data_IF_110014069213
#
_entry.id   IF_110014069213
#
_cell.length_a   1.000
_cell.length_b   1.000
_cell.length_c   1.000
_cell.angle_alpha   90.00
_cell.angle_beta   90.00
_cell.angle_gamma   90.00
#
_symmetry.space_group_name_H-M   'P 1'
#
loop_
_entity.id
_entity.type
_entity.pdbx_description
1 polymer ?
#
# COMPACT_ATOMS: atom_id res chain seq x y z
N UNK A 1 -5.27 55.96 41.08
CA UNK A 1 -3.60 56.25 41.57
C UNK A 1 -2.70 54.93 41.30
N UNK A 2 -1.78 55.12 40.73
CA UNK A 2 -0.50 54.76 40.77
C UNK A 2 0.31 53.61 41.61
N UNK A 3 0.29 52.65 42.02
CA UNK A 3 2.15 51.95 42.43
C UNK A 3 2.32 50.83 42.31
N UNK A 4 3.25 50.34 41.50
CA UNK A 4 4.38 49.19 41.43
C UNK A 4 4.14 48.02 42.13
N UNK A 5 4.41 47.66 41.54
CA UNK A 5 5.25 46.10 41.72
C UNK A 5 6.62 45.97 40.95
N UNK A 6 7.70 44.99 41.32
CA UNK A 6 8.88 44.73 40.78
C UNK A 6 8.61 43.74 39.89
N UNK A 7 9.62 43.97 38.74
CA UNK A 7 10.46 42.82 37.88
C UNK A 7 11.43 42.16 38.74
N UNK A 8 10.41 40.87 38.52
CA UNK A 8 11.60 39.22 38.56
C UNK A 8 11.48 38.42 37.76
N UNK A 9 12.89 38.12 36.64
CA UNK A 9 12.24 37.69 35.77
C UNK A 9 12.82 36.09 36.58
N UNK A 10 11.55 35.38 36.28
CA UNK A 10 11.73 33.51 35.90
C UNK A 10 11.68 33.10 34.76
N UNK A 11 13.24 32.62 34.58
CA UNK A 11 13.37 31.82 33.24
C UNK A 11 12.34 31.19 33.65
N UNK A 12 11.40 30.57 32.48
CA UNK A 12 10.56 29.47 32.19
C UNK A 12 11.51 28.73 30.94
N UNK A 13 12.22 27.64 31.39
CA UNK A 13 12.78 26.92 30.10
C UNK A 13 11.55 26.45 29.83
N UNK A 14 11.08 26.65 28.31
CA UNK A 14 10.20 26.03 27.46
C UNK A 14 10.92 24.33 27.17
N UNK A 15 10.39 23.15 27.92
CA UNK A 15 10.83 22.21 27.57
C UNK A 15 9.80 21.45 26.93
N UNK A 16 9.80 22.01 25.76
CA UNK A 16 9.19 21.33 24.10
C UNK A 16 9.83 19.93 24.31
N UNK A 17 9.16 19.14 25.05
CA UNK A 17 9.37 18.00 25.12
C UNK A 17 7.92 17.37 23.27
N UNK A 18 8.81 17.66 22.39
CA UNK A 18 8.36 17.54 21.39
C UNK A 18 8.52 15.83 21.29
N UNK A 19 8.30 14.75 21.46
CA UNK A 19 8.06 13.21 21.37
C UNK A 19 8.08 13.17 19.97
N UNK A 20 9.37 13.19 19.63
CA UNK A 20 9.49 12.67 17.67
C UNK A 20 9.73 11.26 18.32
N UNK A 21 8.54 10.67 17.51
CA UNK A 21 8.57 9.39 17.40
C UNK A 21 9.45 8.43 16.45
N UNK A 22 10.70 8.88 16.82
CA UNK A 22 11.66 7.61 16.14
C UNK A 22 11.35 5.94 16.89
N UNK A 23 9.98 5.94 17.52
CA UNK A 23 9.50 4.48 18.09
C UNK A 23 8.79 3.96 16.70
N UNK A 24 8.92 3.81 15.79
CA UNK A 24 8.18 2.89 14.96
C UNK A 24 8.92 1.95 15.04
N UNK A 25 8.26 0.90 16.08
CA UNK A 25 9.01 -0.82 16.12
C UNK A 25 7.79 -1.26 14.95
N UNK A 26 8.46 -1.99 14.12
CA UNK A 26 8.06 -3.14 13.48
C UNK A 26 8.18 -4.26 14.21
N UNK A 27 7.00 -4.21 15.16
CA UNK A 27 6.72 -5.86 15.39
C UNK A 27 7.08 -6.53 14.61
N UNK A 28 7.46 -8.00 14.51
CA UNK A 28 7.18 -9.29 14.08
C UNK A 28 6.44 -10.20 14.86
N UNK A 29 5.88 -9.70 15.97
CA UNK A 29 5.04 -10.61 16.91
C UNK A 29 3.94 -10.42 16.70
N UNK A 30 3.29 -9.67 15.84
CA UNK A 30 1.38 -9.55 15.43
C UNK A 30 1.42 -10.77 14.30
N UNK A 31 2.12 -11.50 14.11
CA UNK A 31 2.02 -12.73 12.77
C UNK A 31 1.55 -13.80 13.74
N UNK A 32 0.57 -14.46 13.62
CA UNK A 32 0.75 -15.99 14.33
C UNK A 32 1.73 -16.76 14.34
N UNK A 33 2.25 -17.92 14.82
CA UNK A 33 3.00 -18.91 15.14
C UNK A 33 2.14 -19.80 13.23
N UNK A 34 0.96 -19.57 13.36
CA UNK A 34 0.61 -20.89 12.37
C UNK A 34 0.68 -20.42 10.79
N UNK A 35 0.80 -18.70 10.93
CA UNK A 35 1.05 -17.67 9.49
C UNK A 35 2.56 -17.78 9.34
N UNK A 36 3.09 -17.39 10.40
CA UNK A 36 4.63 -17.75 9.74
C UNK A 36 5.02 -18.88 9.49
N UNK A 37 4.36 -19.78 9.79
CA UNK A 37 4.70 -21.72 9.30
C UNK A 37 4.10 -21.77 8.05
N UNK A 38 2.81 -21.09 7.87
CA UNK A 38 2.43 -21.41 6.46
C UNK A 38 2.93 -20.15 5.35
N UNK A 39 3.38 -18.99 5.58
CA UNK A 39 3.97 -18.14 4.89
C UNK A 39 5.15 -17.87 4.80
N UNK A 40 6.15 -18.88 5.10
CA UNK A 40 7.63 -18.73 5.04
C UNK A 40 8.22 -17.37 4.11
N UNK A 41 7.55 -16.44 3.12
CA UNK A 41 8.00 -15.66 2.92
C UNK A 41 8.00 -14.09 3.68
N UNK A 42 7.05 -14.55 4.62
CA UNK A 42 6.96 -13.37 5.77
C UNK A 42 8.49 -12.62 5.78
N UNK A 43 9.39 -13.52 6.32
CA UNK A 43 10.61 -13.31 6.53
C UNK A 43 11.25 -12.43 5.46
N UNK A 44 10.83 -12.11 4.03
CA UNK A 44 11.25 -11.55 2.91
C UNK A 44 10.34 -10.02 2.94
N UNK A 45 8.97 -10.30 3.36
CA UNK A 45 8.15 -8.86 3.70
C UNK A 45 8.97 -8.16 4.92
N UNK A 46 9.20 -8.74 5.73
CA UNK A 46 9.53 -7.78 6.97
C UNK A 46 11.13 -7.51 6.68
N UNK A 47 11.90 -8.20 6.35
CA UNK A 47 13.52 -8.07 5.77
C UNK A 47 13.50 -6.20 5.41
N UNK A 48 11.82 -6.75 4.05
CA UNK A 48 12.25 -5.31 2.98
C UNK A 48 11.44 -4.01 4.21
N UNK A 49 10.40 -4.62 4.85
CA UNK A 49 9.88 -2.71 5.59
C UNK A 49 11.33 -2.40 6.68
N UNK A 50 12.35 -3.45 7.18
CA UNK A 50 13.08 -2.94 8.35
C UNK A 50 14.19 -2.18 7.34
N UNK A 51 14.62 -2.52 5.90
CA UNK A 51 15.50 -2.01 4.67
C UNK A 51 14.62 -0.79 4.76
N UNK A 52 13.31 -0.59 4.57
CA UNK A 52 12.75 0.51 4.18
C UNK A 52 13.16 2.03 5.67
N UNK A 53 12.67 1.11 6.57
CA UNK A 53 13.08 1.80 7.58
C UNK A 53 14.23 2.39 8.45
N UNK A 54 15.49 1.76 8.19
CA UNK A 54 16.71 1.94 8.11
C UNK A 54 16.75 3.12 6.91
N UNK A 55 16.84 2.75 5.85
CA UNK A 55 17.01 3.75 4.76
C UNK A 55 16.43 5.26 5.27
N UNK A 56 15.09 5.35 5.54
CA UNK A 56 14.74 6.63 6.05
C UNK A 56 15.06 7.21 7.42
N UNK A 57 15.83 6.24 8.44
CA UNK A 57 16.03 6.95 9.44
C UNK A 57 17.72 7.31 9.26
N UNK A 58 17.65 7.06 7.86
CA UNK A 58 19.63 7.24 7.99
C UNK A 58 19.60 8.53 6.91
N UNK A 59 18.44 8.72 6.67
CA UNK A 59 18.11 10.13 5.39
C UNK A 59 18.66 11.00 6.52
N UNK A 60 18.97 12.29 5.69
CA UNK A 60 19.65 13.29 6.36
C UNK A 60 18.52 14.16 5.54
N UNK A 61 18.22 14.06 4.60
CA UNK A 61 17.60 15.48 3.51
C UNK A 61 15.79 14.96 4.15
N UNK A 62 15.33 14.02 4.47
CA UNK A 62 13.95 13.52 4.87
C UNK A 62 13.78 14.80 6.31
N UNK A 63 12.39 15.61 6.25
CA UNK A 63 12.54 16.51 7.53
C UNK A 63 11.75 15.42 8.29
N UNK A 64 11.69 16.08 9.56
CA UNK A 64 11.14 15.63 11.07
C UNK A 64 9.34 14.64 10.60
N UNK A 65 8.89 15.49 9.62
CA UNK A 65 7.62 15.74 9.58
C UNK A 65 7.56 14.74 8.54
N UNK A 66 8.04 14.65 7.48
CA UNK A 66 8.07 13.31 6.54
C UNK A 66 8.77 12.14 7.15
N UNK A 67 9.24 12.16 7.85
CA UNK A 67 10.34 10.87 8.40
C UNK A 67 8.77 10.36 9.47
N UNK A 68 8.35 11.51 10.11
CA UNK A 68 7.24 10.65 11.36
C UNK A 68 6.13 10.00 9.98
N UNK A 69 6.07 10.77 8.81
CA UNK A 69 4.71 10.54 7.80
C UNK A 69 5.37 8.90 6.93
N UNK A 70 6.28 9.09 6.49
CA UNK A 70 6.71 7.24 5.88
C UNK A 70 6.96 6.37 7.15
N UNK A 71 7.50 6.58 8.20
CA UNK A 71 7.59 5.70 8.99
C UNK A 71 5.85 5.18 9.43
N UNK A 72 5.36 5.85 10.12
CA UNK A 72 3.93 5.80 10.46
C UNK A 72 3.07 4.51 8.87
N UNK A 73 3.45 5.64 7.73
CA UNK A 73 2.85 4.48 6.63
C UNK A 73 3.51 3.20 5.87
N UNK A 74 4.86 3.05 6.64
CA UNK A 74 5.58 1.49 6.72
C UNK A 74 4.64 0.81 7.64
N UNK A 75 4.59 1.08 8.69
CA UNK A 75 3.94 0.32 10.12
C UNK A 75 2.40 0.26 9.89
N UNK A 76 1.61 1.00 9.06
CA UNK A 76 0.42 0.66 9.10
C UNK A 76 0.86 -0.17 7.59
N UNK A 77 1.45 -0.53 6.50
CA UNK A 77 1.38 -1.25 5.62
C UNK A 77 1.83 -2.65 6.08
N UNK A 78 2.83 -3.02 6.97
CA UNK A 78 3.27 -3.68 7.13
C UNK A 78 2.04 -4.53 8.63
N UNK A 79 1.54 -3.46 9.07
CA UNK A 79 0.81 -4.12 9.46
C UNK A 79 -0.59 -4.69 9.22
N UNK A 80 -1.41 -4.12 8.22
CA UNK A 80 -2.13 -4.90 7.21
C UNK A 80 -1.78 -6.11 6.87
N UNK A 81 -0.55 -5.90 6.05
CA UNK A 81 0.15 -7.43 5.62
C UNK A 81 0.02 -8.36 7.02
N UNK A 82 0.28 -8.42 7.29
CA UNK A 82 0.33 -9.47 8.91
C UNK A 82 -1.47 -10.13 9.39
N UNK A 83 -2.44 -8.25 9.05
CA UNK A 83 -3.86 -9.08 9.08
C UNK A 83 -4.53 -9.57 8.59
N UNK A 84 -4.04 -9.48 7.08
CA UNK A 84 -4.30 -10.18 5.68
C UNK A 84 -3.90 -11.91 5.91
N UNK A 85 -2.37 -12.03 6.34
CA UNK A 85 -1.95 -13.07 6.49
C UNK A 85 -2.31 -14.43 7.49
N UNK A 86 -2.76 -13.49 8.59
CA UNK A 86 -3.52 -14.38 9.88
C UNK A 86 -4.99 -14.63 9.14
N UNK A 87 -5.62 -13.73 8.83
CA UNK A 87 -7.16 -13.88 8.44
C UNK A 87 -7.16 -14.55 7.37
N UNK A 88 -6.14 -14.52 6.63
CA UNK A 88 -6.40 -16.26 5.35
C UNK A 88 -6.19 -17.66 6.15
N UNK A 89 -5.23 -17.68 7.27
CA UNK A 89 -4.93 -18.78 8.06
C UNK A 89 -6.43 -19.10 8.98
N UNK A 90 -6.88 -17.96 9.43
CA UNK A 90 -7.36 -18.28 10.77
C UNK A 90 -8.83 -18.72 9.93
N UNK A 91 -9.25 -18.50 8.08
CA UNK A 91 -10.54 -18.85 7.51
C UNK A 91 -9.79 -19.29 6.36
N UNK A 92 -8.84 -20.48 6.98
CA UNK A 92 -8.57 -22.20 5.45
C UNK A 92 -9.14 -22.23 3.97
N UNK A 93 -10.57 -21.83 4.19
CA UNK A 93 -11.44 -22.01 3.08
C UNK A 93 -10.90 -21.41 1.47
N UNK A 94 -9.66 -20.86 1.68
CA UNK A 94 -9.62 -19.87 0.38
C UNK A 94 -7.96 -19.86 0.26
N UNK A 95 -7.19 -20.02 1.02
CA UNK A 95 -5.69 -20.61 0.92
C UNK A 95 -5.82 -21.45 -0.45
N UNK A 96 -6.46 -22.64 -0.18
CA UNK A 96 -6.10 -23.36 -1.22
C UNK A 96 -7.20 -23.50 -2.59
N UNK A 97 -7.61 -22.48 -2.08
CA UNK A 97 -8.76 -22.11 -3.55
C UNK A 97 -7.57 -21.94 -4.93
N UNK A 98 -7.78 -22.19 -6.00
CA UNK A 98 -7.26 -21.80 -7.09
C UNK A 98 -7.88 -20.46 -7.44
N UNK A 99 -7.29 -19.52 -8.31
CA UNK A 99 -7.29 -18.25 -8.87
C UNK A 99 -8.27 -18.58 -10.20
N UNK A 100 -9.37 -18.17 -10.68
CA UNK A 100 -10.32 -18.33 -11.60
C UNK A 100 -9.19 -19.05 -13.19
N UNK A 101 -9.92 -20.08 -13.53
CA UNK A 101 -8.81 -20.60 -14.54
C UNK A 101 -8.64 -19.78 -15.75
N UNK A 102 -9.20 -18.60 -15.93
CA UNK A 102 -8.87 -17.28 -16.96
C UNK A 102 -8.11 -16.27 -15.87
N UNK A 103 -7.05 -16.43 -16.32
CA UNK A 103 -5.93 -15.17 -15.75
C UNK A 103 -6.68 -13.55 -15.90
N UNK A 104 -5.87 -12.87 -14.90
CA UNK A 104 -6.52 -11.84 -14.92
C UNK A 104 -6.26 -10.93 -16.51
N UNK A 105 -6.82 -9.43 -16.69
CA UNK A 105 -7.08 -8.92 -17.51
C UNK A 105 -6.11 -7.79 -16.82
N UNK A 106 -4.68 -7.16 -17.22
CA UNK A 106 -3.97 -6.44 -16.44
C UNK A 106 -3.07 -5.23 -17.55
N UNK A 107 -3.63 -4.06 -17.15
CA UNK A 107 -3.19 -2.85 -18.13
C UNK A 107 -2.19 -2.36 -17.38
N UNK A 108 -1.08 -2.20 -18.32
CA UNK A 108 -0.02 -1.57 -17.74
C UNK A 108 1.21 -0.56 -19.00
N UNK A 109 1.93 -0.60 -18.65
CA UNK A 109 2.55 0.96 -19.01
C UNK A 109 2.78 1.78 -18.12
N UNK A 110 3.54 3.00 -18.55
CA UNK A 110 3.88 3.88 -17.94
C UNK A 110 3.05 4.86 -17.32
N UNK A 111 3.27 5.58 -16.47
CA UNK A 111 2.32 6.67 -16.09
C UNK A 111 2.25 7.87 -17.46
N UNK A 112 1.19 8.57 -17.21
CA UNK A 112 0.37 9.46 -18.44
C UNK A 112 0.35 9.05 -19.92
N UNK A 113 0.31 7.31 -20.12
CA UNK A 113 -0.11 7.20 -21.29
C UNK A 113 -1.67 6.62 -21.25
N UNK A 114 -2.48 7.08 -20.43
CA UNK A 114 -3.82 6.55 -20.59
C UNK A 114 -4.48 5.43 -20.16
N UNK A 115 -3.69 4.77 -19.40
CA UNK A 115 -3.92 3.74 -18.07
C UNK A 115 -5.07 3.62 -17.39
N UNK A 116 -5.51 5.28 -16.71
CA UNK A 116 -6.59 5.35 -15.83
C UNK A 116 -7.61 5.36 -16.41
N UNK A 117 -7.40 6.20 -17.97
CA UNK A 117 -8.96 5.98 -18.31
C UNK A 117 -8.77 4.95 -18.85
N UNK A 118 -8.30 3.80 -19.49
CA UNK A 118 -8.45 2.68 -20.16
C UNK A 118 -9.48 1.75 -19.02
N UNK A 119 -8.55 1.72 -18.09
CA UNK A 119 -8.56 0.66 -16.68
C UNK A 119 -9.64 1.07 -16.05
N UNK A 120 -10.62 2.37 -16.07
CA UNK A 120 -11.68 3.00 -15.75
C UNK A 120 -12.86 2.17 -16.15
N UNK A 121 -12.79 2.72 -17.96
CA UNK A 121 -13.39 1.85 -18.29
C UNK A 121 -13.68 0.90 -19.26
N UNK A 122 -12.80 -0.13 -18.98
CA UNK A 122 -12.88 -1.65 -18.48
C UNK A 122 -13.18 -1.93 -17.47
N UNK A 123 -13.46 -1.45 -16.19
CA UNK A 123 -13.76 -2.21 -15.26
C UNK A 123 -15.23 -1.80 -15.04
N UNK A 124 -16.05 -0.46 -15.98
CA UNK A 124 -17.74 -1.03 -16.10
C UNK A 124 -18.23 -2.13 -16.71
N UNK A 125 -17.28 -2.98 -17.05
CA UNK A 125 -18.11 -4.61 -17.37
C UNK A 125 -18.17 -5.21 -16.08
N UNK A 126 -19.30 -5.76 -15.85
CA UNK A 126 -20.17 -6.43 -14.41
C UNK A 126 -19.62 -7.44 -14.62
N UNK A 127 -19.17 -8.24 -15.71
CA UNK A 127 -18.45 -9.74 -15.53
C UNK A 127 -16.82 -9.39 -14.77
N UNK A 128 -16.63 -8.71 -14.63
CA UNK A 128 -14.86 -8.33 -14.33
C UNK A 128 -14.79 -7.62 -12.86
N UNK A 129 -13.90 -8.05 -12.07
CA UNK A 129 -13.87 -7.33 -10.85
C UNK A 129 -12.09 -6.61 -11.05
N UNK A 130 -12.67 -5.60 -10.66
CA UNK A 130 -10.93 -4.52 -10.04
C UNK A 130 -11.11 -4.37 -8.66
N UNK A 131 -10.34 -4.78 -7.63
CA UNK A 131 -10.19 -4.01 -6.04
C UNK A 131 -10.43 -3.02 -6.35
N UNK A 132 -11.42 -2.61 -5.23
CA UNK A 132 -11.84 -1.18 -4.87
C UNK A 132 -11.07 -0.38 -3.85
N UNK A 133 -10.40 0.83 -4.09
CA UNK A 133 -9.17 1.42 -3.17
C UNK A 133 -9.76 0.85 -1.80
N UNK A 134 -11.07 0.79 -0.82
CA UNK A 134 -11.39 0.71 0.77
C UNK A 134 -11.20 -0.85 0.87
N UNK A 135 -11.42 -1.82 -0.12
CA UNK A 135 -10.82 -3.11 -0.32
C UNK A 135 -9.90 -3.35 -0.15
N UNK A 136 -8.22 -2.53 -0.38
CA UNK A 136 -7.34 -2.36 0.08
C UNK A 136 -6.63 -1.19 1.09
N UNK A 137 -7.48 -0.73 1.13
CA UNK A 137 -6.97 0.57 2.44
C UNK A 137 -7.93 0.45 3.63
N UNK A 138 -9.04 0.38 3.31
CA UNK A 138 -9.97 0.26 4.37
C UNK A 138 -10.89 -0.79 5.30
N UNK A 139 -9.98 -0.82 6.74
CA UNK A 139 -11.13 -1.99 6.99
C UNK A 139 -10.52 -3.36 6.66
N UNK A 140 -9.58 -3.38 6.05
CA UNK A 140 -9.34 -4.39 5.39
C UNK A 140 -10.06 -6.04 5.57
N UNK A 141 -9.54 -6.20 6.75
CA UNK A 141 -10.31 -7.42 7.12
C UNK A 141 -11.49 -7.25 7.97
N UNK A 142 -12.42 -8.16 8.02
CA UNK A 142 -12.83 -8.86 7.54
C UNK A 142 -13.03 -8.29 5.76
N UNK A 143 -13.18 -9.23 4.87
CA UNK A 143 -13.46 -8.71 3.52
C UNK A 143 -15.38 -8.31 3.27
N UNK A 144 -15.91 -7.56 2.75
CA UNK A 144 -16.48 -7.38 2.37
C UNK A 144 -17.08 -6.86 0.92
N UNK A 145 -17.88 -8.08 0.26
CA UNK A 145 -18.55 -8.11 -0.81
C UNK A 145 -18.48 -6.92 -1.88
N UNK A 146 -18.67 -6.25 -2.95
CA UNK A 146 -18.98 -5.07 -3.35
C UNK A 146 -20.56 -4.97 -3.59
N UNK A 147 -21.73 -5.73 -2.93
CA UNK A 147 -22.93 -5.70 -3.05
C UNK A 147 -23.40 -5.08 -1.60
N UNK A 148 -22.76 -5.25 -0.27
CA UNK A 148 -22.56 -4.56 0.98
C UNK A 148 -22.59 -3.50 0.45
N UNK A 149 -23.54 -2.76 0.65
CA UNK A 149 -23.79 -1.55 0.74
C UNK A 149 -23.79 -0.83 1.88
N UNK A 150 -24.08 -1.06 2.78
CA UNK A 150 -23.82 -0.57 3.97
C UNK A 150 -22.28 -0.96 4.47
N UNK A 151 -21.63 -2.13 4.54
CA UNK A 151 -20.35 -1.68 4.71
C UNK A 151 -19.56 -0.77 3.88
N UNK A 152 -19.52 -0.95 2.37
CA UNK A 152 -19.04 -0.32 1.54
C UNK A 152 -19.01 1.44 1.90
N UNK A 153 -20.35 1.57 2.33
CA UNK A 153 -20.90 3.03 2.91
C UNK A 153 -20.07 3.51 3.81
N UNK A 154 -19.80 2.65 4.96
CA UNK A 154 -19.33 2.74 5.94
C UNK A 154 -17.67 2.97 5.62
N UNK A 155 -16.74 2.01 4.88
CA UNK A 155 -15.10 2.25 4.27
C UNK A 155 -15.43 3.62 3.69
N UNK A 156 -16.36 4.30 2.91
CA UNK A 156 -16.48 5.09 2.60
C UNK A 156 -16.28 6.63 3.08
N UNK A 157 -16.82 6.73 4.63
CA UNK A 157 -17.08 7.68 5.85
C UNK A 157 -15.93 7.75 6.41
N UNK A 158 -15.29 6.54 6.57
CA UNK A 158 -14.14 6.37 7.26
C UNK A 158 -12.47 7.08 6.23
N UNK A 159 -12.99 6.74 4.78
CA UNK A 159 -11.76 7.68 4.23
C UNK A 159 -11.71 9.03 3.97
N UNK A 160 -13.29 9.27 4.05
CA UNK A 160 -14.38 10.83 3.95
C UNK A 160 -13.29 11.36 5.33
N UNK A 161 -13.67 10.70 6.19
CA UNK A 161 -13.05 11.49 7.78
C UNK A 161 -11.84 11.77 7.84
N UNK A 162 -10.99 10.74 7.35
CA UNK A 162 -8.99 10.93 7.22
C UNK A 162 -9.31 12.06 6.13
N UNK A 163 -10.01 12.39 4.73
CA UNK A 163 -9.44 13.28 3.70
C UNK A 163 -9.80 14.36 4.42
N UNK A 164 -10.77 14.76 5.17
CA UNK A 164 -12.07 15.74 5.28
C UNK A 164 -11.20 16.67 6.76
N UNK A 165 -9.92 15.76 7.23
CA UNK A 165 -9.75 16.85 8.34
C UNK A 165 -9.48 17.99 8.30
N UNK A 166 -10.02 19.32 9.09
CA UNK A 166 -9.62 20.84 8.81
C UNK A 166 -7.98 20.76 8.87
N UNK A 167 -7.24 20.52 9.06
CA UNK A 167 -5.98 20.52 9.09
C UNK A 167 -5.10 19.71 7.51
N UNK A 168 -5.90 19.78 6.26
CA UNK A 168 -5.32 19.45 5.69
C UNK A 168 -4.60 20.49 4.93
N UNK A 169 -3.42 20.69 4.66
CA UNK A 169 -2.62 21.98 4.39
C UNK A 169 -2.71 22.18 2.42
N UNK A 170 -2.59 23.27 2.24
CA UNK A 170 -2.88 23.35 1.32
C UNK A 170 -2.21 22.61 -0.11
N UNK A 171 -1.22 22.10 0.26
CA UNK A 171 -0.34 21.31 -0.50
C UNK A 171 -1.84 19.50 -0.87
N UNK A 172 -2.37 19.11 0.85
CA UNK A 172 -2.99 18.24 0.38
C UNK A 172 -4.42 18.49 -0.81
N UNK A 173 -4.92 19.43 -0.78
CA UNK A 173 -5.68 19.84 -1.91
C UNK A 173 -5.23 19.71 -2.91
N UNK A 174 -4.21 20.60 -3.14
CA UNK A 174 -3.09 20.26 -4.63
C UNK A 174 -3.38 18.90 -5.17
N UNK A 175 -2.22 18.25 -4.35
CA UNK A 175 -2.42 16.28 -4.24
C UNK A 175 -4.03 15.85 -4.74
N UNK A 176 -5.07 15.96 -4.07
CA UNK A 176 -6.02 15.89 -4.52
C UNK A 176 -6.87 16.27 -5.70
N UNK A 177 -6.79 17.89 -6.01
CA UNK A 177 -7.12 18.33 -7.57
C UNK A 177 -6.13 17.75 -8.46
N UNK A 178 -4.56 17.44 -8.47
CA UNK A 178 -4.05 16.50 -9.35
C UNK A 178 -4.53 15.48 -9.65
N UNK A 179 -4.75 14.58 -8.64
CA UNK A 179 -5.36 12.81 -8.94
C UNK A 179 -6.89 13.01 -8.24
N UNK A 180 -7.86 13.16 -9.45
CA UNK A 180 -8.99 12.45 -9.40
C UNK A 180 -9.05 10.97 -8.85
N UNK A 181 -9.93 10.92 -7.61
CA UNK A 181 -9.62 9.75 -6.86
C UNK A 181 -10.87 8.89 -7.58
N UNK A 182 -10.36 7.68 -7.79
CA UNK A 182 -11.87 6.61 -8.45
C UNK A 182 -12.00 6.06 -7.15
N UNK A 183 -12.82 5.34 -7.03
CA UNK A 183 -13.32 4.10 -6.66
C UNK A 183 -12.58 2.98 -6.73
N UNK A 184 -11.84 2.61 -7.95
CA UNK A 184 -11.21 1.29 -8.34
C UNK A 184 -9.97 2.35 -8.21
N UNK A 185 -9.12 1.74 -7.97
CA UNK A 185 -7.64 2.22 -7.98
C UNK A 185 -6.51 0.93 -8.62
N UNK A 186 -5.18 1.14 -8.58
CA UNK A 186 -4.03 0.48 -8.93
C UNK A 186 -4.01 -0.51 -7.97
N UNK A 187 -3.73 -2.12 -8.03
CA UNK A 187 -3.84 -2.97 -6.84
C UNK A 187 -2.42 -3.28 -6.80
N UNK A 188 -1.36 -2.06 -7.37
CA UNK A 188 -0.41 -1.81 -6.40
C UNK A 188 -0.10 -1.91 -4.92
N UNK A 189 -1.62 -0.98 -4.70
CA UNK A 189 -1.82 -0.96 -3.17
C UNK A 189 -1.81 -2.07 -2.24
N UNK A 190 -1.60 -3.31 -3.28
CA UNK A 190 -2.13 -4.72 -2.11
C UNK A 190 -0.04 -4.76 -2.62
N UNK A 191 0.26 -4.69 -3.34
CA UNK A 191 2.19 -5.28 -3.67
C UNK A 191 2.81 -3.89 -2.39
N UNK A 192 1.67 -3.01 -1.97
CA UNK A 192 2.39 -2.17 -1.21
C UNK A 192 2.39 -2.54 0.13
N UNK A 193 1.73 -3.19 0.39
CA UNK A 193 1.26 -3.85 1.99
C UNK A 193 2.81 -4.96 2.01
N UNK A 194 3.11 -5.70 1.24
CA UNK A 194 4.28 -6.68 1.41
C UNK A 194 5.42 -6.08 0.78
N UNK A 195 5.46 -4.67 1.27
CA UNK A 195 6.83 -3.84 0.51
C UNK A 195 7.11 -3.73 -0.50
N UNK A 196 6.16 -4.09 -1.63
CA UNK A 196 6.77 -3.97 -3.65
C UNK A 196 6.07 -2.34 -3.58
N UNK A 197 7.00 -1.22 -3.69
CA UNK A 197 6.39 0.29 -3.66
C UNK A 197 7.72 1.07 -4.30
N UNK A 198 7.63 1.47 -5.19
CA UNK A 198 8.16 2.52 -6.35
C UNK A 198 8.68 3.41 -5.40
N UNK A 199 8.12 4.05 -4.28
CA UNK A 199 8.28 5.63 -3.75
C UNK A 199 9.61 5.19 -2.84
N UNK A 200 10.16 4.28 -2.32
CA UNK A 200 10.86 3.51 -1.78
C UNK A 200 12.19 3.38 -1.71
N UNK A 201 12.71 3.29 -2.81
CA UNK A 201 14.01 2.95 -3.45
C UNK A 201 13.45 4.71 -3.60
N UNK A 202 13.01 5.45 -4.07
CA UNK A 202 13.80 7.48 -3.97
C UNK A 202 14.09 7.82 -2.75
N UNK A 203 13.76 6.84 -1.37
CA UNK A 203 13.78 7.66 -0.35
C UNK A 203 15.38 7.08 0.30
N UNK A 204 15.88 6.20 -0.36
CA UNK A 204 17.05 5.77 -0.35
C UNK A 204 18.92 7.20 -0.93
N UNK A 205 19.22 7.46 0.10
CA UNK A 205 20.25 8.41 -0.10
C UNK A 205 21.57 7.75 -0.48
N UNK A 206 22.05 6.51 -0.50
CA UNK A 206 23.01 6.36 -0.83
C UNK A 206 23.06 4.92 -2.05
N UNK A 207 23.93 5.02 -2.80
CA UNK A 207 24.04 4.06 -4.24
C UNK A 207 24.69 2.69 -3.72
N UNK A 208 24.95 2.76 -2.64
CA UNK A 208 26.43 1.85 -2.27
C UNK A 208 25.90 0.90 -0.79
N UNK A 209 24.77 0.90 -0.57
CA UNK A 209 24.28 0.18 0.97
C UNK A 209 23.56 -1.36 0.35
N UNK A 210 23.76 -2.23 1.35
CA UNK A 210 23.28 -3.39 1.12
C UNK A 210 21.70 -3.61 0.96
N UNK A 211 20.81 -2.60 1.98
CA UNK A 211 19.61 -1.69 1.85
C UNK A 211 19.03 -1.46 0.41
N UNK A 212 20.33 -0.90 -0.32
CA UNK A 212 19.78 -0.28 -1.92
C UNK A 212 20.01 -1.11 -2.70
N UNK A 213 20.91 -1.70 -2.83
CA UNK A 213 20.54 -3.61 -3.68
C UNK A 213 19.65 -4.37 -2.97
N UNK A 214 19.25 -4.30 -2.01
CA UNK A 214 18.08 -5.23 -1.93
C UNK A 214 16.77 -4.83 -2.31
N UNK A 215 16.72 -3.39 -2.77
CA UNK A 215 15.40 -2.94 -2.39
C UNK A 215 15.17 -2.13 -4.07
N UNK A 216 17.02 -2.18 -4.64
CA UNK A 216 16.70 -2.04 -6.25
C UNK A 216 16.66 -3.93 -6.87
N UNK A 217 16.95 -4.78 -6.16
CA UNK A 217 16.83 -5.93 -6.44
C UNK A 217 15.49 -6.39 -7.07
N UNK A 218 15.14 -6.41 -8.28
CA UNK A 218 13.83 -6.87 -8.42
C UNK A 218 13.47 -8.42 -8.54
N UNK A 219 14.97 -9.07 -8.81
CA UNK A 219 15.18 -10.54 -9.03
C UNK A 219 14.15 -11.59 -8.15
N UNK A 220 14.38 -10.75 -6.85
CA UNK A 220 13.94 -11.69 -5.65
C UNK A 220 12.48 -10.72 -4.68
N UNK A 221 11.34 -10.71 -5.99
CA UNK A 221 10.18 -9.92 -5.36
C UNK A 221 9.07 -10.80 -5.54
N UNK A 222 9.18 -11.87 -5.49
CA UNK A 222 8.06 -13.11 -5.85
C UNK A 222 7.31 -12.91 -4.68
N UNK A 223 7.37 -12.64 -3.45
CA UNK A 223 6.97 -12.88 -2.25
C UNK A 223 5.63 -11.68 -2.11
N UNK A 224 5.88 -11.21 -3.01
CA UNK A 224 4.93 -9.61 -2.83
C UNK A 224 3.79 -9.74 -4.25
N UNK A 225 3.71 -11.06 -5.11
CA UNK A 225 2.98 -11.24 -5.57
C UNK A 225 2.42 -12.78 -4.91
N UNK A 226 2.98 -13.48 -4.17
CA UNK A 226 2.78 -14.44 -3.24
C UNK A 226 1.36 -14.03 -2.17
N UNK A 227 1.79 -12.80 -1.69
CA UNK A 227 1.09 -11.99 -0.40
C UNK A 227 -0.37 -11.33 -1.80
N UNK A 228 -0.37 -10.98 -3.49
CA UNK A 228 -1.16 -10.42 -4.00
C UNK A 228 -1.82 -11.76 -4.40
N UNK A 229 -1.70 -12.55 -4.45
CA UNK A 229 -2.19 -13.88 -4.95
C UNK A 229 -3.31 -13.95 -3.69
N UNK A 230 -2.38 -14.28 -2.25
CA UNK A 230 -3.89 -14.42 -1.04
C UNK A 230 -4.39 -13.45 -0.99
N UNK A 231 -4.20 -11.83 -0.86
CA UNK A 231 -5.21 -11.17 -1.08
C UNK A 231 -6.25 -11.17 -2.00
N UNK A 232 -6.24 -11.55 -3.47
CA UNK A 232 -7.43 -11.63 -4.34
C UNK A 232 -7.86 -12.86 -3.91
N UNK A 233 -7.58 -13.96 -3.13
CA UNK A 233 -8.31 -15.20 -3.07
C UNK A 233 -9.46 -15.05 -1.75
N UNK A 234 -8.83 -13.96 -0.68
CA UNK A 234 -9.51 -13.38 -0.04
C UNK A 234 -10.96 -12.73 -0.02
N UNK A 235 -10.11 -11.81 -1.00
CA UNK A 235 -11.64 -11.09 -2.03
C UNK A 235 -12.71 -12.38 -2.88
N UNK A 236 -12.07 -12.71 -3.30
CA UNK A 236 -12.61 -13.88 -3.60
C UNK A 236 -13.63 -14.82 -3.06
N UNK A 237 -13.44 -14.70 -1.69
CA UNK A 237 -14.25 -15.58 -0.68
C UNK A 237 -15.31 -14.61 -0.38
N UNK A 238 -15.71 -14.07 -0.76
CA UNK A 238 -17.29 -12.74 -0.48
C UNK A 238 -17.58 -12.08 -2.07
N UNK A 239 -17.25 -12.25 -2.78
CA UNK A 239 -16.93 -11.45 -4.11
C UNK A 239 -16.51 -11.93 -5.30
N UNK A 240 -16.43 -12.99 -5.72
CA UNK A 240 -15.54 -13.65 -7.36
C UNK A 240 -15.88 -12.53 -8.29
N UNK A 241 -14.93 -12.54 -9.38
CA UNK A 241 -15.60 -11.90 -10.31
C UNK A 241 -16.19 -13.26 -11.34
N UNK A 242 -16.98 -13.16 -12.19
CA UNK A 242 -17.45 -13.92 -13.24
C UNK A 242 -16.64 -14.28 -13.92
N UNK A 243 -15.84 -13.55 -14.64
CA UNK A 243 -14.74 -13.40 -15.78
C UNK A 243 -13.99 -13.62 -15.00
N UNK A 244 -13.15 -12.32 -14.86
CA UNK A 244 -11.68 -12.29 -14.91
C UNK A 244 -11.62 -10.73 -13.80
N UNK A 245 -10.08 -11.01 -13.09
CA UNK A 245 -9.55 -9.68 -12.40
C UNK A 245 -9.32 -8.81 -13.53
N UNK A 246 -9.54 -7.63 -13.13
CA UNK A 246 -8.92 -6.41 -13.89
C UNK A 246 -7.99 -5.74 -12.92
N UNK A 247 -6.93 -5.94 -13.85
CA UNK A 247 -5.91 -5.24 -12.63
C UNK A 247 -4.95 -3.80 -13.60
N UNK A 248 -4.31 -3.41 -12.63
CA UNK A 248 -3.76 -2.39 -13.37
C UNK A 248 -2.48 -1.66 -11.96
N UNK A 249 -1.02 -2.01 -12.68
CA UNK A 249 0.04 -1.40 -12.03
C UNK A 249 0.99 -1.13 -12.94
N UNK A 250 1.59 0.32 -13.01
CA UNK A 250 2.93 0.37 -13.56
C UNK A 250 3.93 -0.19 -13.14
N UNK A 251 4.17 -1.03 -12.15
CA UNK A 251 5.10 -1.32 -11.61
C UNK A 251 5.27 -3.02 -12.22
N UNK A 252 4.09 -3.60 -12.69
CA UNK A 252 4.48 -4.68 -13.12
C UNK A 252 5.40 -4.92 -14.12
N UNK A 253 5.19 -3.66 -15.07
CA UNK A 253 6.27 -3.49 -16.16
C UNK A 253 8.00 -4.35 -15.36
N UNK A 254 8.20 -3.61 -14.33
CA UNK A 254 9.56 -3.90 -13.98
C UNK A 254 9.79 -5.45 -13.50
N UNK A 255 8.94 -6.11 -13.49
CA UNK A 255 8.94 -8.01 -12.51
C UNK A 255 7.90 -8.36 -13.36
N UNK A 256 7.74 -8.33 -14.74
CA UNK A 256 6.49 -8.65 -16.01
C UNK A 256 7.11 -10.47 -15.88
N UNK A 257 8.15 -10.53 -15.86
CA UNK A 257 8.42 -12.15 -15.42
C UNK A 257 8.11 -12.89 -14.11
N UNK A 258 7.92 -11.92 -13.03
CA UNK A 258 7.55 -12.64 -11.91
C UNK A 258 6.10 -12.68 -11.95
N UNK A 259 5.28 -11.76 -12.45
CA UNK A 259 3.92 -11.71 -12.49
C UNK A 259 3.39 -12.81 -13.39
N UNK A 260 3.92 -13.25 -14.49
CA UNK A 260 3.54 -14.42 -15.52
C UNK A 260 3.76 -15.44 -14.84
N UNK A 261 5.03 -15.66 -13.68
CA UNK A 261 4.90 -17.14 -13.05
C UNK A 261 3.79 -17.14 -12.40
N UNK A 262 3.34 -16.49 -11.21
CA UNK A 262 2.15 -16.27 -10.71
C UNK A 262 0.81 -16.19 -11.23
N UNK A 263 0.49 -15.69 -12.69
CA UNK A 263 -0.29 -15.42 -13.14
C UNK A 263 -0.32 -15.99 -14.50
N UNK A 264 -0.24 -17.09 -14.93
CA UNK A 264 0.16 -17.98 -16.16
C UNK A 264 -0.55 -17.23 -17.96
N UNK A 265 -2.03 -17.19 -17.20
CA UNK A 265 -2.88 -17.24 -18.04
C UNK A 265 -3.40 -15.82 -18.13
N UNK A 266 -2.34 -14.49 -17.43
CA UNK A 266 -2.83 -13.48 -18.03
C UNK A 266 -3.01 -12.32 -19.13
N UNK A 267 -3.46 -11.70 -19.35
CA UNK A 267 -3.96 -11.12 -20.81
C UNK A 267 -3.25 -9.55 -20.38
N UNK A 268 -2.08 -8.91 -21.05
CA UNK A 268 -1.64 -8.19 -21.01
C UNK A 268 -2.12 -6.64 -22.17
N UNK A 269 -2.42 -5.90 -21.28
CA UNK A 269 -2.87 -4.58 -22.00
C UNK A 269 -1.95 -3.27 -22.21
N UNK A 270 -0.58 -3.34 -22.72
CA UNK A 270 0.47 -2.16 -22.51
C UNK A 270 0.15 -1.11 -24.10
N UNK A 271 -0.24 0.10 -22.49
CA UNK A 271 -0.39 1.33 -23.86
C UNK A 271 1.02 2.09 -23.74
N UNK A 272 1.15 2.31 -24.69
CA UNK A 272 2.35 3.27 -25.00
C UNK A 272 1.94 4.90 -25.24
N UNK A 273 3.11 5.95 -25.19
CA UNK A 273 3.01 6.99 -25.46
C UNK A 273 4.49 7.28 -25.73
N UNK A 274 4.19 8.57 -26.71
CA UNK A 274 5.57 9.45 -27.08
C UNK A 274 5.96 10.29 -25.48
N UNK A 275 6.72 10.08 -24.99
CA UNK A 275 7.40 10.47 -23.75
C UNK A 275 8.09 12.05 -24.07
N UNK A 276 8.48 12.23 -25.15
CA UNK A 276 9.68 13.29 -25.35
C UNK A 276 8.52 15.23 -26.31
N UNK A 277 7.32 14.29 -25.91
CA UNK A 277 6.35 15.23 -26.21
C UNK A 277 5.06 15.95 -25.06
#
# INVERSE_FOLDING_TARGET
MLNSMSMTSSDQTNNDHSTTSNDTILHEDDLTEQAKNHFTYHSDIFRTFESYRQSILRNKHITSVGRNFFLSELQNLHTSCKRVLNYAIEHNKFVDQNLPTIGPLVVCGLARTGTTLLYNLLACDQQCRAPLFTDMCIDIVPPIARSDSTGQKRRMDIFNSQMNSDQLSDLLIRIAASHAHFPIEEDSYITRQAGYFSMFPLLSHNEDDDTENWIRNQISKDYAYDYHEIFLRMLNSVDMPKSHWLLKSPFHIFCLDKFLQHYRNALLIMTHRNLLR
#
